data_IF_195485487239
#
_entry.id   IF_195485487239
#
_cell.length_a   1.000
_cell.length_b   1.000
_cell.length_c   1.000
_cell.angle_alpha   90.00
_cell.angle_beta   90.00
_cell.angle_gamma   90.00
#
_symmetry.space_group_name_H-M   'P 1'
#
loop_
_entity.id
_entity.type
_entity.pdbx_description
1 polymer ?
#
# COMPACT_ATOMS: atom_id res chain seq x y z
N UNK A 1 1.61 38.99 3.24
CA UNK A 1 2.52 37.89 3.15
C UNK A 1 3.57 37.96 4.50
N UNK A 2 3.05 38.92 4.91
CA UNK A 2 4.14 39.15 6.31
C UNK A 2 3.82 38.11 7.86
N UNK A 3 2.09 38.46 7.87
CA UNK A 3 1.95 37.52 8.83
C UNK A 3 1.80 35.88 8.98
N UNK A 4 1.75 35.44 8.75
CA UNK A 4 2.30 34.04 8.87
C UNK A 4 3.69 33.05 8.93
N UNK A 5 4.72 33.92 8.57
CA UNK A 5 6.28 33.85 9.57
C UNK A 5 6.04 33.63 10.84
N UNK A 6 5.40 34.81 11.80
CA UNK A 6 5.64 34.80 13.16
C UNK A 6 4.68 33.75 13.93
N UNK A 7 3.62 33.24 13.34
CA UNK A 7 3.63 31.94 13.94
C UNK A 7 3.82 30.91 14.65
N UNK A 8 5.08 30.41 12.75
CA UNK A 8 5.40 29.16 13.08
C UNK A 8 6.60 29.10 14.25
N UNK A 9 7.27 30.53 14.52
CA UNK A 9 8.49 30.31 15.72
C UNK A 9 7.88 30.36 16.90
N UNK A 10 6.90 30.27 17.17
CA UNK A 10 5.98 30.17 18.34
C UNK A 10 6.02 28.51 18.88
N UNK A 11 5.90 27.44 17.94
CA UNK A 11 5.61 26.37 17.98
C UNK A 11 7.14 25.47 17.71
N UNK A 12 8.33 25.80 17.53
CA UNK A 12 9.74 25.39 17.67
C UNK A 12 10.31 25.50 18.94
N UNK A 13 9.83 26.51 20.29
CA UNK A 13 10.53 26.48 21.19
C UNK A 13 10.02 25.72 22.17
N UNK A 14 9.10 24.91 21.90
CA UNK A 14 9.11 23.85 23.00
C UNK A 14 9.19 22.36 23.34
N UNK A 15 10.48 22.03 22.18
CA UNK A 15 10.92 20.87 22.45
C UNK A 15 12.40 20.89 22.29
N UNK A 16 13.55 21.55 23.35
CA UNK A 16 14.79 21.30 23.74
C UNK A 16 14.35 21.54 25.64
N UNK A 17 15.36 20.71 26.20
CA UNK A 17 15.53 20.13 27.88
C UNK A 17 14.58 18.86 27.98
N UNK A 18 14.81 18.05 28.22
CA UNK A 18 14.85 16.89 29.45
C UNK A 18 16.13 16.08 29.55
N UNK A 19 16.63 16.43 29.46
CA UNK A 19 18.06 15.39 29.61
C UNK A 19 19.03 16.23 30.96
N UNK A 20 19.07 15.63 31.91
CA UNK A 20 19.59 16.09 33.41
C UNK A 20 19.82 15.27 34.53
N UNK A 21 20.57 14.34 34.87
CA UNK A 21 20.29 13.70 36.04
C UNK A 21 20.47 14.36 37.28
N UNK A 22 20.79 13.73 38.93
CA UNK A 22 21.53 14.22 39.81
C UNK A 22 20.39 13.78 41.26
N UNK A 23 21.40 13.17 42.13
CA UNK A 23 20.43 12.68 43.47
C UNK A 23 20.54 13.90 44.03
N UNK A 24 19.79 13.98 45.66
CA UNK A 24 19.69 13.45 46.91
C UNK A 24 18.60 12.92 47.56
N UNK A 25 18.85 12.40 48.88
CA UNK A 25 18.11 12.19 49.93
C UNK A 25 18.46 12.80 50.97
N UNK A 26 17.16 13.44 51.73
CA UNK A 26 17.28 13.75 52.89
C UNK A 26 15.88 14.12 53.53
N UNK A 27 15.80 13.70 55.07
CA UNK A 27 14.67 13.71 55.65
C UNK A 27 14.53 14.36 56.45
N UNK A 28 13.36 14.66 56.72
CA UNK A 28 12.95 15.89 57.57
C UNK A 28 11.31 16.02 57.84
N UNK A 29 10.58 15.61 59.33
CA UNK A 29 9.32 15.82 59.20
C UNK A 29 8.85 16.97 59.94
N UNK A 30 7.46 17.34 59.45
CA UNK A 30 6.56 18.21 60.58
C UNK A 30 5.01 18.45 60.48
N UNK A 31 4.38 18.51 61.23
CA UNK A 31 3.07 17.92 61.81
C UNK A 31 2.14 19.17 61.55
N UNK A 32 0.62 19.03 61.84
CA UNK A 32 -0.23 19.44 62.19
C UNK A 32 -1.36 20.16 62.12
N UNK A 33 -2.27 19.86 62.17
CA UNK A 33 -3.35 21.20 61.66
C UNK A 33 -4.50 20.98 60.22
N UNK A 34 -5.64 20.60 60.39
CA UNK A 34 -6.56 20.69 61.50
C UNK A 34 -7.39 21.71 61.34
N UNK A 35 -8.55 22.14 60.58
CA UNK A 35 -9.84 23.01 60.78
C UNK A 35 -10.76 22.73 59.62
N UNK A 36 -12.37 22.53 60.11
CA UNK A 36 -13.50 22.08 59.78
C UNK A 36 -14.14 23.35 59.54
N UNK A 37 -14.52 23.56 58.51
CA UNK A 37 -15.40 24.62 57.95
C UNK A 37 -16.56 24.49 57.46
N UNK A 38 -17.95 24.69 57.06
CA UNK A 38 -19.06 24.17 56.83
C UNK A 38 -19.58 24.52 55.06
N UNK A 39 -20.04 24.17 54.62
CA UNK A 39 -21.12 24.47 53.37
C UNK A 39 -22.67 25.64 53.53
N UNK A 40 -22.55 26.37 52.85
CA UNK A 40 -23.86 26.23 52.59
C UNK A 40 -24.13 26.58 50.80
N UNK A 41 -25.17 25.74 50.37
CA UNK A 41 -25.97 26.75 49.40
C UNK A 41 -25.95 26.40 47.75
N UNK A 42 -26.56 25.70 47.01
CA UNK A 42 -27.75 25.82 46.10
C UNK A 42 -27.50 26.73 44.96
N UNK A 43 -27.29 26.15 43.56
CA UNK A 43 -28.27 26.74 42.51
C UNK A 43 -28.07 26.33 41.59
N UNK A 44 -29.43 25.78 40.82
CA UNK A 44 -30.24 25.20 39.75
C UNK A 44 -29.52 25.92 39.06
N UNK A 45 -29.55 25.42 37.63
CA UNK A 45 -29.49 25.55 35.88
C UNK A 45 -29.37 24.53 35.17
N UNK A 46 -29.89 23.78 34.21
CA UNK A 46 -29.88 23.86 32.58
C UNK A 46 -28.93 22.25 32.35
N UNK A 47 -29.84 21.13 32.34
CA UNK A 47 -29.29 20.28 31.30
C UNK A 47 -30.43 20.57 30.22
N UNK A 48 -29.67 21.05 28.93
CA UNK A 48 -30.41 20.76 28.21
C UNK A 48 -28.98 20.00 26.84
N UNK A 49 -29.60 19.13 27.02
CA UNK A 49 -28.29 17.82 25.99
C UNK A 49 -29.00 18.18 24.12
N UNK A 50 -28.60 18.74 23.66
CA UNK A 50 -28.86 18.89 21.85
C UNK A 50 -27.52 18.83 21.58
N UNK A 51 -27.39 17.40 21.37
CA UNK A 51 -26.04 16.79 19.94
C UNK A 51 -26.28 15.59 20.09
N UNK A 52 -27.01 15.15 19.17
CA UNK A 52 -26.81 13.79 18.20
C UNK A 52 -27.36 13.76 16.85
N UNK A 53 -26.80 14.90 16.31
CA UNK A 53 -27.12 15.01 14.44
C UNK A 53 -25.62 14.95 14.18
N UNK A 54 -24.85 15.58 14.60
CA UNK A 54 -23.40 15.11 13.63
C UNK A 54 -22.79 14.26 13.51
N UNK A 55 -23.13 12.97 14.58
CA UNK A 55 -22.31 11.89 14.63
C UNK A 55 -22.91 10.85 13.32
N UNK A 56 -24.46 11.18 13.30
CA UNK A 56 -25.11 10.34 12.03
C UNK A 56 -24.90 10.80 11.08
N UNK A 57 -24.39 11.92 10.54
CA UNK A 57 -24.07 12.25 9.09
C UNK A 57 -22.23 11.77 8.59
N UNK A 58 -21.42 11.34 9.79
CA UNK A 58 -20.69 11.41 9.76
C UNK A 58 -20.58 9.49 9.46
N UNK A 59 -21.21 8.93 10.16
CA UNK A 59 -21.49 7.42 9.83
C UNK A 59 -22.55 7.24 8.44
N UNK A 60 -22.93 8.36 8.11
CA UNK A 60 -23.71 7.98 6.45
C UNK A 60 -22.80 8.31 5.71
N UNK A 61 -22.06 9.51 5.38
CA UNK A 61 -20.55 9.77 4.45
C UNK A 61 -20.25 7.95 4.58
N UNK A 62 -19.53 7.67 5.81
CA UNK A 62 -18.70 6.41 5.57
C UNK A 62 -19.30 5.27 4.99
N UNK A 63 -20.42 5.36 5.48
CA UNK A 63 -21.53 4.05 4.33
C UNK A 63 -21.55 4.50 2.77
N UNK A 64 -21.51 5.94 2.58
CA UNK A 64 -21.70 5.96 1.34
C UNK A 64 -20.36 6.28 0.34
N UNK A 65 -19.58 6.14 1.47
CA UNK A 65 -18.14 5.41 0.65
C UNK A 65 -17.64 4.07 0.67
N UNK A 66 -18.33 3.39 1.52
CA UNK A 66 -18.00 1.80 1.08
C UNK A 66 -19.22 1.47 0.29
N UNK A 67 -20.00 2.15 -0.13
CA UNK A 67 -21.03 2.05 -1.44
C UNK A 67 -20.46 2.02 -2.59
N UNK A 68 -19.73 3.29 -2.74
CA UNK A 68 -19.39 3.80 -3.60
C UNK A 68 -18.11 2.70 -3.85
N UNK A 69 -17.07 2.62 -3.29
CA UNK A 69 -16.43 1.71 -3.43
C UNK A 69 -16.56 0.27 -3.98
N UNK A 70 -17.65 -0.21 -3.81
CA UNK A 70 -18.25 -1.66 -3.91
C UNK A 70 -18.66 -1.67 -5.51
N UNK A 71 -19.49 -0.56 -5.70
CA UNK A 71 -19.74 0.17 -6.90
C UNK A 71 -18.46 0.21 -7.95
N UNK A 72 -17.17 0.76 -7.63
CA UNK A 72 -16.18 0.54 -8.02
C UNK A 72 -15.60 -1.00 -8.53
N UNK A 73 -15.84 -1.58 -7.75
CA UNK A 73 -14.98 -3.10 -7.59
C UNK A 73 -16.19 -3.80 -8.68
N UNK A 74 -17.53 -3.25 -8.32
CA UNK A 74 -18.81 -4.07 -9.45
C UNK A 74 -18.62 -3.74 -10.92
N UNK A 75 -18.16 -2.66 -11.28
CA UNK A 75 -17.80 -2.01 -12.27
C UNK A 75 -17.01 -2.49 -13.03
N UNK A 76 -15.82 -2.68 -12.66
CA UNK A 76 -14.34 -3.38 -12.69
C UNK A 76 -14.37 -4.91 -12.97
N UNK A 77 -15.45 -5.84 -12.09
CA UNK A 77 -15.57 -7.05 -12.62
C UNK A 77 -16.53 -7.36 -13.82
N UNK A 78 -17.75 -6.43 -13.98
CA UNK A 78 -18.48 -6.26 -15.16
C UNK A 78 -17.15 -5.82 -16.46
N UNK A 79 -16.71 -5.29 -16.62
CA UNK A 79 -15.35 -4.93 -17.73
C UNK A 79 -15.26 -6.43 -17.49
N UNK A 80 -14.56 -7.19 -16.88
CA UNK A 80 -13.63 -8.21 -17.28
C UNK A 80 -14.19 -8.95 -17.61
N UNK A 81 -15.36 -9.21 -17.27
CA UNK A 81 -16.33 -10.62 -17.86
C UNK A 81 -17.15 -9.81 -19.45
N UNK A 82 -16.95 -8.91 -19.42
CA UNK A 82 -17.15 -8.52 -20.94
C UNK A 82 -16.40 -8.46 -21.76
N UNK A 83 -15.16 -9.07 -21.56
CA UNK A 83 -13.76 -8.62 -22.67
C UNK A 83 -13.59 -10.32 -22.94
N UNK A 84 -14.41 -11.73 -22.48
CA UNK A 84 -13.64 -12.76 -23.06
C UNK A 84 -14.75 -12.80 -24.62
N UNK A 85 -13.61 -12.96 -25.25
CA UNK A 85 -13.66 -13.41 -26.59
C UNK A 85 -14.60 -14.66 -26.39
N UNK A 86 -16.11 -15.12 -27.42
CA UNK A 86 -16.76 -17.10 -27.05
C UNK A 86 -15.63 -17.13 -27.94
N UNK A 87 -14.63 -18.56 -27.54
CA UNK A 87 -14.03 -18.96 -28.37
C UNK A 87 -15.54 -20.63 -28.39
N UNK A 88 -15.55 -20.67 -29.59
CA UNK A 88 -16.61 -21.50 -30.37
C UNK A 88 -16.73 -23.20 -29.12
N UNK A 89 -17.59 -23.66 -29.11
CA UNK A 89 -17.85 -25.13 -28.77
C UNK A 89 -17.53 -25.87 -29.53
N UNK A 90 -16.88 -26.95 -29.01
CA UNK A 90 -16.12 -28.34 -29.75
C UNK A 90 -16.53 -29.31 -28.86
N UNK A 91 -17.03 -30.42 -28.07
CA UNK A 91 -17.34 -31.03 -27.13
C UNK A 91 -15.99 -32.05 -27.27
N UNK A 92 -15.71 -32.39 -26.03
CA UNK A 92 -15.28 -33.70 -25.41
C UNK A 92 -15.31 -33.47 -23.73
N UNK A 93 -15.43 -34.19 -23.21
CA UNK A 93 -16.22 -34.40 -21.36
C UNK A 93 -14.85 -35.25 -20.97
N UNK A 94 -14.25 -34.73 -19.81
CA UNK A 94 -13.49 -35.14 -19.25
C UNK A 94 -11.77 -34.48 -19.60
N UNK A 95 -11.52 -33.29 -18.79
CA UNK A 95 -11.15 -32.93 -17.86
C UNK A 95 -10.97 -31.46 -17.41
N UNK A 96 -11.17 -31.52 -15.91
CA UNK A 96 -11.19 -30.34 -14.97
C UNK A 96 -9.38 -29.62 -15.39
N UNK A 97 -9.51 -28.84 -16.58
CA UNK A 97 -8.20 -28.18 -16.66
C UNK A 97 -8.21 -26.90 -15.98
N UNK A 98 -8.02 -27.08 -14.72
CA UNK A 98 -7.68 -25.93 -13.99
C UNK A 98 -6.25 -25.04 -14.95
N UNK A 99 -6.27 -23.60 -15.98
CA UNK A 99 -5.64 -23.04 -15.98
C UNK A 99 -4.48 -22.42 -15.06
N UNK A 100 -3.42 -23.30 -15.67
CA UNK A 100 -1.81 -23.73 -15.07
C UNK A 100 -1.57 -22.10 -14.70
N UNK A 101 -2.10 -21.76 -12.69
CA UNK A 101 -1.86 -20.57 -12.01
C UNK A 101 0.04 -20.88 -11.96
N UNK A 102 0.81 -21.72 -12.65
CA UNK A 102 2.08 -21.20 -12.20
C UNK A 102 2.68 -20.42 -12.81
N UNK A 103 3.79 -19.58 -11.97
CA UNK A 103 4.14 -18.05 -12.44
C UNK A 103 5.49 -18.79 -12.47
N UNK A 104 6.00 -19.69 -12.78
CA UNK A 104 7.39 -20.21 -13.03
C UNK A 104 7.87 -19.39 -14.78
N UNK A 105 9.47 -19.31 -14.06
CA UNK A 105 9.88 -18.40 -15.31
C UNK A 105 9.74 -16.61 -14.77
N UNK A 106 8.67 -16.34 -14.91
CA UNK A 106 8.32 -15.30 -14.33
C UNK A 106 9.24 -14.19 -13.30
N UNK A 107 10.08 -12.77 -13.63
CA UNK A 107 10.27 -11.85 -12.48
C UNK A 107 9.65 -10.89 -12.25
N UNK A 108 8.78 -10.66 -11.03
CA UNK A 108 8.06 -9.34 -10.89
C UNK A 108 8.60 -8.59 -9.81
N UNK A 109 8.66 -7.70 -10.11
CA UNK A 109 8.47 -6.16 -9.39
C UNK A 109 7.85 -5.79 -8.64
N UNK A 110 7.57 -5.56 -7.30
CA UNK A 110 6.53 -5.37 -6.58
C UNK A 110 7.06 -3.78 -6.14
N UNK A 111 5.99 -2.57 -6.05
CA UNK A 111 6.47 -1.43 -5.66
C UNK A 111 5.09 -1.12 -4.44
N UNK A 112 5.47 -1.02 -3.64
CA UNK A 112 4.46 -0.70 -2.22
C UNK A 112 3.80 0.88 -2.39
N UNK A 113 3.03 1.00 -1.83
CA UNK A 113 2.35 2.52 -1.92
C UNK A 113 3.02 3.96 -1.38
N UNK A 114 3.64 3.47 -0.82
CA UNK A 114 4.84 4.92 -0.93
C UNK A 114 5.70 5.22 -2.01
N UNK A 115 6.19 4.41 -2.53
CA UNK A 115 6.99 4.44 -4.00
C UNK A 115 6.42 4.24 -5.37
N UNK A 116 4.68 3.82 -4.89
CA UNK A 116 3.74 4.74 -6.13
C UNK A 116 3.54 5.80 -6.12
N UNK A 117 3.40 6.27 -4.94
CA UNK A 117 2.98 7.69 -4.54
C UNK A 117 4.38 8.90 -5.05
N UNK A 118 5.59 8.50 -4.22
CA UNK A 118 6.70 8.89 -4.02
C UNK A 118 8.07 9.21 -5.51
N UNK A 119 7.78 7.87 -6.03
CA UNK A 119 8.45 7.51 -7.13
C UNK A 119 7.91 7.00 -8.21
N UNK A 120 6.50 7.41 -8.49
CA UNK A 120 5.31 7.40 -9.41
C UNK A 120 6.03 7.58 -11.26
N UNK A 121 6.87 8.36 -11.28
CA UNK A 121 7.58 9.19 -12.41
C UNK A 121 8.88 7.77 -12.67
N UNK A 122 9.65 7.66 -11.63
CA UNK A 122 10.87 6.79 -11.94
C UNK A 122 10.00 5.25 -12.53
N UNK A 123 8.26 4.75 -11.68
CA UNK A 123 8.18 3.57 -11.97
C UNK A 123 7.52 3.76 -13.58
N UNK A 124 7.03 5.02 -14.40
CA UNK A 124 6.38 4.99 -15.47
C UNK A 124 7.60 5.04 -16.56
N UNK A 125 8.18 6.03 -16.28
CA UNK A 125 9.37 6.40 -17.16
C UNK A 125 10.35 5.33 -17.37
N UNK A 126 11.15 5.03 -16.03
CA UNK A 126 12.05 4.56 -15.98
C UNK A 126 12.13 2.98 -16.32
N UNK A 127 11.43 2.46 -15.37
CA UNK A 127 10.88 1.03 -15.42
C UNK A 127 9.64 0.26 -16.20
N UNK A 128 8.88 0.70 -16.13
CA UNK A 128 8.34 0.60 -17.29
C UNK A 128 8.36 0.63 -18.73
N UNK A 129 9.00 1.79 -19.07
CA UNK A 129 9.67 2.04 -20.90
C UNK A 129 10.31 1.07 -20.79
N UNK A 130 11.80 0.69 -19.93
CA UNK A 130 12.79 -0.40 -20.02
C UNK A 130 11.85 -1.76 -20.18
N UNK A 131 11.16 -2.15 -19.47
CA UNK A 131 10.25 -3.46 -19.66
C UNK A 131 9.76 -3.81 -21.44
N UNK A 132 8.81 -2.91 -21.59
CA UNK A 132 8.10 -2.27 -22.52
C UNK A 132 9.51 -2.60 -24.20
N UNK A 133 10.26 -2.17 -23.57
CA UNK A 133 10.86 -1.82 -25.11
C UNK A 133 12.02 -2.84 -24.90
N UNK A 134 12.22 -4.16 -23.98
CA UNK A 134 12.91 -4.89 -24.26
C UNK A 134 12.32 -6.10 -24.67
N UNK A 135 10.80 -5.74 -25.03
CA UNK A 135 10.18 -6.98 -25.25
C UNK A 135 10.16 -8.61 -24.21
N UNK A 136 10.17 -7.94 -22.91
CA UNK A 136 10.64 -9.53 -22.21
C UNK A 136 8.95 -9.64 -21.78
N UNK A 137 8.66 -10.94 -22.05
CA UNK A 137 7.40 -11.43 -21.29
C UNK A 137 7.46 -12.21 -20.13
N UNK A 138 8.63 -12.32 -19.53
CA UNK A 138 9.10 -13.18 -18.40
C UNK A 138 9.09 -11.77 -17.10
N UNK A 139 9.65 -10.95 -17.78
CA UNK A 139 10.13 -9.76 -16.96
C UNK A 139 8.59 -8.83 -16.80
N UNK A 140 8.03 -8.45 -15.21
CA UNK A 140 6.84 -7.48 -15.33
C UNK A 140 6.75 -6.67 -14.01
N UNK A 141 5.77 -6.00 -13.86
CA UNK A 141 5.63 -4.59 -12.76
C UNK A 141 4.28 -5.72 -12.15
N UNK A 142 4.11 -6.15 -10.72
CA UNK A 142 3.25 -6.96 -10.30
C UNK A 142 2.71 -5.95 -9.46
N UNK A 143 1.27 -5.45 -9.43
CA UNK A 143 0.63 -4.55 -8.69
C UNK A 143 0.16 -5.25 -7.44
N UNK A 144 0.31 -5.02 -5.87
CA UNK A 144 -0.56 -6.04 -5.09
C UNK A 144 -1.96 -5.27 -4.85
N UNK A 145 -3.02 -6.11 -4.83
CA UNK A 145 -4.21 -5.72 -4.41
C UNK A 145 -3.92 -4.60 -3.05
N UNK A 146 -3.27 -4.73 -2.73
CA UNK A 146 -3.43 -3.74 -1.27
C UNK A 146 -3.07 -2.20 -1.78
N UNK A 147 -2.22 -2.33 -2.31
CA UNK A 147 -1.78 -0.98 -2.85
C UNK A 147 -2.50 -0.05 -3.46
N UNK A 148 -3.41 -1.11 -4.68
CA UNK A 148 -4.69 -0.11 -5.23
C UNK A 148 -5.63 0.37 -3.94
N UNK A 149 -6.22 0.31 -3.14
CA UNK A 149 -7.22 0.24 -2.15
C UNK A 149 -6.45 1.17 -1.07
N UNK A 150 -4.56 0.96 -0.57
CA UNK A 150 -3.98 2.19 0.08
C UNK A 150 -4.04 3.08 -0.67
N UNK A 151 -4.26 3.48 -2.48
CA UNK A 151 -4.19 4.35 -3.06
C UNK A 151 -5.13 5.25 -3.08
N UNK A 152 -6.96 4.13 -3.12
CA UNK A 152 -8.00 4.51 -3.00
C UNK A 152 -8.42 5.04 -1.76
N UNK A 153 -7.62 4.59 -0.88
CA UNK A 153 -8.24 5.34 0.33
C UNK A 153 -7.49 6.65 0.22
N UNK A 154 -6.54 6.86 0.07
CA UNK A 154 -5.19 8.14 0.10
C UNK A 154 -5.72 9.35 -0.70
N UNK A 155 -6.61 8.49 -2.03
CA UNK A 155 -7.37 9.60 -2.71
C UNK A 155 -8.28 10.65 -1.83
N UNK A 156 -9.02 10.26 -1.00
CA UNK A 156 -9.73 11.14 -0.68
C UNK A 156 -9.10 11.93 0.60
N UNK A 157 -7.95 11.90 0.80
CA UNK A 157 -7.13 12.76 2.08
C UNK A 157 -6.73 14.00 1.67
N UNK A 158 -7.22 15.21 2.19
CA UNK A 158 -6.80 16.42 1.62
C UNK A 158 -5.52 17.06 0.97
N UNK A 159 -4.31 16.25 1.62
CA UNK A 159 -3.15 16.86 1.30
C UNK A 159 -2.35 15.81 0.60
N UNK A 160 -2.39 14.14 0.76
CA UNK A 160 -1.84 13.60 -0.27
C UNK A 160 -2.62 13.08 -1.44
N UNK A 161 -3.92 13.66 -1.71
CA UNK A 161 -5.09 12.91 -2.43
C UNK A 161 -4.43 13.19 -3.97
N UNK A 162 -3.86 14.18 -4.25
CA UNK A 162 -3.48 14.40 -5.59
C UNK A 162 -2.31 13.35 -6.05
N UNK A 163 -1.48 13.13 -4.96
CA UNK A 163 -0.02 12.22 -5.54
C UNK A 163 -0.88 10.94 -5.85
N UNK A 164 -2.01 10.24 -4.71
CA UNK A 164 -2.41 8.82 -4.94
C UNK A 164 -3.40 9.09 -6.34
N UNK A 165 -3.99 10.45 -6.75
CA UNK A 165 -5.11 10.17 -7.90
C UNK A 165 -4.09 10.08 -9.18
N UNK A 166 -2.40 10.67 -8.88
CA UNK A 166 -1.75 10.83 -10.27
C UNK A 166 -1.27 9.12 -10.03
N UNK A 167 -0.80 8.64 -8.89
CA UNK A 167 -0.31 6.93 -9.11
C UNK A 167 -1.39 6.24 -10.25
N UNK A 168 -2.79 6.51 -9.43
CA UNK A 168 -3.96 6.08 -9.64
C UNK A 168 -4.08 5.76 -11.42
N UNK A 169 -3.75 7.00 -11.43
CA UNK A 169 -4.14 7.02 -13.28
C UNK A 169 -2.78 6.86 -14.36
N UNK A 170 -1.86 6.76 -13.71
CA UNK A 170 -0.80 5.80 -14.38
C UNK A 170 -0.83 4.51 -14.16
N UNK A 171 -1.42 3.88 -13.16
CA UNK A 171 -1.96 2.37 -13.21
C UNK A 171 -2.73 2.20 -14.13
N UNK A 172 -3.46 3.27 -14.47
CA UNK A 172 -4.57 2.71 -15.47
C UNK A 172 -3.95 2.77 -16.71
N UNK A 173 -3.27 4.08 -17.16
CA UNK A 173 -2.74 3.72 -18.48
C UNK A 173 -1.48 2.73 -18.71
N UNK A 174 -0.95 1.80 -17.41
CA UNK A 174 -0.45 0.37 -17.78
C UNK A 174 -1.13 -0.59 -17.76
N UNK A 175 -2.71 -0.61 -17.50
CA UNK A 175 -3.48 -1.78 -17.69
C UNK A 175 -3.72 -2.36 -18.66
N UNK A 176 -4.06 -3.42 -18.65
CA UNK A 176 -3.83 -4.02 -20.02
C UNK A 176 -2.97 -4.62 -21.34
N UNK A 177 -1.84 -4.42 -20.65
CA UNK A 177 -0.46 -4.94 -21.72
C UNK A 177 0.22 -5.78 -20.78
N UNK A 178 0.78 -6.63 -21.34
CA UNK A 178 1.29 -8.11 -20.44
C UNK A 178 2.63 -7.23 -19.51
N UNK A 179 3.17 -5.89 -19.37
CA UNK A 179 4.38 -5.63 -18.39
C UNK A 179 3.48 -5.35 -17.09
N UNK A 180 2.04 -5.07 -16.62
CA UNK A 180 1.88 -4.77 -15.60
C UNK A 180 0.69 -6.68 -15.02
N UNK A 181 0.96 -6.62 -13.91
CA UNK A 181 0.17 -7.77 -13.60
C UNK A 181 -0.46 -7.03 -12.43
N UNK A 182 -1.79 -6.87 -12.09
CA UNK A 182 -2.71 -6.22 -11.14
C UNK A 182 -2.84 -8.26 -10.39
N UNK A 183 -2.69 -8.04 -9.13
CA UNK A 183 -2.92 -9.01 -7.99
C UNK A 183 -4.75 -9.10 -8.11
N UNK A 184 -5.44 -10.45 -8.35
CA UNK A 184 -6.88 -10.49 -8.31
C UNK A 184 -7.52 -10.68 -7.08
N UNK A 185 -8.96 -10.62 -6.90
CA UNK A 185 -9.42 -10.81 -5.45
C UNK A 185 -9.15 -12.44 -4.60
N UNK A 186 -9.11 -12.87 -5.50
CA UNK A 186 -9.13 -14.40 -5.61
C UNK A 186 -7.95 -14.81 -5.34
N UNK A 187 -6.87 -14.20 -5.75
CA UNK A 187 -5.57 -14.62 -5.51
C UNK A 187 -4.80 -13.95 -4.41
N UNK A 188 -5.05 -15.06 -3.03
CA UNK A 188 -4.98 -14.63 -2.03
C UNK A 188 -3.86 -15.67 -0.90
N UNK A 189 -2.96 -15.42 -0.36
CA UNK A 189 -2.36 -16.43 0.07
C UNK A 189 -3.52 -16.82 1.53
N UNK A 190 -3.38 -18.20 1.60
CA UNK A 190 -4.51 -18.40 2.26
C UNK A 190 -3.65 -18.70 3.68
N UNK A 191 -4.21 -18.23 5.10
CA UNK A 191 -2.89 -18.99 5.93
C UNK A 191 -2.80 -18.05 6.95
N UNK A 192 -2.42 -16.82 7.22
CA UNK A 192 -1.87 -15.54 7.74
C UNK A 192 -2.98 -14.90 8.57
N UNK A 193 -3.04 -14.67 9.75
CA UNK A 193 -3.54 -13.51 10.18
C UNK A 193 -3.08 -12.25 9.90
N UNK A 194 -4.10 -11.80 8.97
CA UNK A 194 -3.27 -10.39 8.52
C UNK A 194 -3.79 -9.10 9.44
N UNK A 195 -2.26 -8.72 10.18
CA UNK A 195 -1.96 -7.05 9.97
C UNK A 195 -1.76 -6.25 8.82
N UNK A 196 -2.48 -5.32 8.79
CA UNK A 196 -3.08 -4.07 8.03
C UNK A 196 -1.82 -3.89 6.51
N UNK A 197 -0.19 -4.31 6.76
CA UNK A 197 0.41 -3.86 5.83
C UNK A 197 1.20 -5.45 5.20
N UNK A 198 0.47 -6.66 5.47
CA UNK A 198 0.50 -7.91 5.48
C UNK A 198 0.02 -8.56 3.69
N UNK A 199 -1.04 -6.94 3.30
CA UNK A 199 -1.06 -7.75 1.80
C UNK A 199 0.14 -7.24 1.12
N UNK A 200 0.52 -7.10 0.73
CA UNK A 200 1.40 -6.71 -0.09
C UNK A 200 2.43 -7.74 0.05
N UNK A 201 3.13 -8.49 1.07
CA UNK A 201 3.98 -9.51 1.57
C UNK A 201 3.27 -11.03 1.03
N UNK A 202 1.71 -10.43 1.73
CA UNK A 202 1.24 -11.77 1.31
C UNK A 202 0.94 -12.06 -0.23
N UNK A 203 1.21 -11.13 -1.03
CA UNK A 203 1.29 -11.05 -2.76
C UNK A 203 2.63 -11.62 -2.99
N UNK A 204 3.36 -10.89 -2.58
CA UNK A 204 4.56 -11.77 -2.61
C UNK A 204 5.21 -12.70 -2.38
N UNK A 205 4.41 -13.58 -1.13
CA UNK A 205 4.32 -14.97 -0.59
C UNK A 205 3.61 -16.01 -1.65
N UNK A 206 2.48 -15.22 -2.51
CA UNK A 206 1.97 -16.23 -3.32
C UNK A 206 2.07 -16.16 -4.59
N UNK A 207 3.00 -15.22 -5.09
CA UNK A 207 3.58 -15.44 -6.69
C UNK A 207 4.87 -16.03 -6.56
N UNK A 208 5.43 -16.19 -5.63
CA UNK A 208 6.80 -17.05 -5.11
C UNK A 208 6.32 -18.23 -4.80
N UNK A 209 5.16 -18.71 -4.26
CA UNK A 209 5.10 -20.12 -3.96
C UNK A 209 4.48 -20.88 -5.38
N UNK A 210 3.73 -19.91 -6.77
CA UNK A 210 3.46 -20.26 -7.34
C UNK A 210 4.85 -20.42 -8.78
N UNK A 211 6.08 -20.05 -8.10
CA UNK A 211 7.21 -20.09 -8.70
C UNK A 211 7.80 -19.02 -9.41
N UNK A 212 7.24 -17.92 -9.09
CA UNK A 212 7.94 -16.86 -9.79
C UNK A 212 9.17 -16.12 -8.91
N UNK A 213 10.27 -15.35 -9.66
CA UNK A 213 10.81 -14.95 -8.32
C UNK A 213 10.46 -13.70 -8.61
N UNK A 214 10.70 -13.10 -7.34
CA UNK A 214 9.91 -12.01 -6.60
C UNK A 214 10.91 -10.73 -6.39
N UNK A 215 10.74 -9.35 -6.24
CA UNK A 215 12.06 -8.40 -5.79
C UNK A 215 10.87 -7.08 -5.57
N UNK A 216 10.93 -7.01 -4.00
CA UNK A 216 10.38 -5.84 -3.34
C UNK A 216 10.93 -4.90 -3.82
N UNK A 217 10.26 -3.45 -3.90
CA UNK A 217 10.78 -2.26 -4.17
C UNK A 217 10.02 -1.40 -2.82
N UNK A 218 11.08 -1.16 -2.04
CA UNK A 218 10.33 -0.66 -0.78
C UNK A 218 10.85 0.35 0.26
N UNK A 219 10.71 1.58 0.87
CA UNK A 219 11.10 2.70 1.41
C UNK A 219 11.16 2.17 2.88
N UNK A 220 10.43 1.64 3.47
CA UNK A 220 9.68 1.27 4.12
C UNK A 220 10.53 0.06 4.95
N UNK A 221 10.84 0.40 6.12
CA UNK A 221 12.25 -0.13 7.07
C UNK A 221 11.41 -1.44 7.39
N UNK A 222 10.40 -1.52 8.29
CA UNK A 222 9.78 -2.39 8.71
C UNK A 222 9.18 -3.68 7.83
N UNK A 223 8.37 -3.42 6.57
CA UNK A 223 8.20 -3.88 5.49
C UNK A 223 9.61 -4.86 4.92
N UNK A 224 10.81 -4.12 4.68
CA UNK A 224 11.38 -4.68 4.11
C UNK A 224 12.19 -6.06 4.97
N UNK A 225 12.50 -5.38 6.16
CA UNK A 225 12.98 -6.28 7.24
C UNK A 225 12.01 -7.76 7.32
N UNK A 226 10.67 -7.16 7.27
CA UNK A 226 9.57 -8.36 7.17
C UNK A 226 9.78 -9.60 6.10
N UNK A 227 9.60 -8.99 5.00
CA UNK A 227 10.01 -9.47 3.69
C UNK A 227 11.35 -10.04 3.33
N UNK A 228 12.42 -9.54 4.18
CA UNK A 228 13.55 -10.43 4.00
C UNK A 228 13.26 -11.48 5.15
N UNK A 229 12.64 -11.10 6.26
CA UNK A 229 12.84 -12.36 6.66
C UNK A 229 11.76 -14.24 6.37
N UNK A 230 10.90 -13.48 5.49
CA UNK A 230 10.35 -14.41 4.54
C UNK A 230 11.11 -15.05 3.39
N UNK A 231 12.50 -13.97 3.66
CA UNK A 231 13.13 -14.68 2.26
C UNK A 231 12.83 -13.95 0.82
N UNK A 232 11.87 -12.36 0.79
CA UNK A 232 12.03 -12.12 -0.21
C UNK A 232 13.06 -11.15 -0.73
N UNK A 233 13.53 -10.83 -1.72
CA UNK A 233 14.69 -9.78 -1.70
C UNK A 233 13.65 -8.19 -2.05
N UNK A 234 14.73 -7.55 -1.31
CA UNK A 234 14.53 -6.30 -1.12
C UNK A 234 15.40 -5.27 -1.61
N UNK A 235 14.64 -4.15 -2.65
CA UNK A 235 15.60 -2.96 -2.79
C UNK A 235 15.04 -1.63 -2.64
N UNK A 236 15.95 -0.51 -2.71
CA UNK A 236 15.64 1.02 -2.57
C UNK A 236 15.01 1.53 -3.87
N UNK A 237 14.07 2.69 -4.08
CA UNK A 237 14.04 3.28 -5.40
C UNK A 237 15.22 3.69 -6.26
N UNK A 238 16.47 3.52 -6.07
CA UNK A 238 17.54 3.84 -6.51
C UNK A 238 18.21 3.06 -7.36
N UNK A 239 17.79 1.65 -6.51
CA UNK A 239 18.74 0.32 -6.98
C UNK A 239 17.49 0.10 -8.21
N UNK A 240 16.83 0.00 -8.47
CA UNK A 240 15.50 -0.61 -8.73
C UNK A 240 15.77 -0.75 -10.31
N UNK A 241 16.15 0.31 -11.06
CA UNK A 241 16.44 0.65 -12.62
C UNK A 241 17.92 -0.45 -12.64
N UNK A 242 19.06 0.01 -11.98
CA UNK A 242 20.13 -1.09 -12.57
C UNK A 242 19.54 -2.44 -12.37
N UNK A 243 18.90 -3.14 -11.76
CA UNK A 243 18.54 -4.32 -10.99
C UNK A 243 17.56 -4.79 -12.50
N UNK A 244 16.82 -3.95 -13.00
CA UNK A 244 15.82 -4.27 -13.95
C UNK A 244 16.92 -4.40 -14.94
N UNK A 245 17.55 -3.59 -15.40
CA UNK A 245 18.33 -3.44 -16.58
C UNK A 245 19.46 -5.21 -16.77
N UNK A 246 20.04 -5.15 -15.60
CA UNK A 246 20.23 -6.27 -15.03
C UNK A 246 19.76 -7.39 -15.85
N UNK A 247 18.46 -7.33 -15.15
CA UNK A 247 17.68 -8.85 -15.50
C UNK A 247 17.01 -8.73 -16.87
N UNK A 248 16.71 -7.31 -17.41
CA UNK A 248 16.48 -7.65 -18.88
C UNK A 248 17.43 -8.03 -20.06
N UNK A 249 18.91 -8.02 -19.59
CA UNK A 249 20.14 -8.16 -20.16
C UNK A 249 19.85 -9.74 -19.99
N UNK A 250 19.69 -10.83 -18.58
CA UNK A 250 19.33 -11.86 -18.35
C UNK A 250 18.30 -12.36 -19.71
N UNK A 251 17.11 -11.91 -19.37
CA UNK A 251 16.05 -12.60 -20.31
C UNK A 251 16.41 -12.14 -21.78
N UNK A 252 17.31 -11.26 -22.16
CA UNK A 252 17.67 -11.53 -24.03
C UNK A 252 18.61 -12.42 -24.50
N UNK A 253 19.73 -12.80 -23.40
CA UNK A 253 20.45 -14.05 -23.82
C UNK A 253 19.80 -15.26 -23.70
N UNK A 254 18.87 -15.44 -22.79
CA UNK A 254 18.28 -16.51 -22.52
C UNK A 254 17.14 -16.97 -24.01
N UNK A 255 16.57 -15.82 -24.52
CA UNK A 255 16.11 -15.28 -25.63
C UNK A 255 16.85 -15.71 -27.04
N UNK A 256 17.62 -15.27 -26.91
CA UNK A 256 18.92 -15.88 -28.02
C UNK A 256 19.08 -17.58 -27.85
N UNK A 257 19.62 -17.94 -27.10
CA UNK A 257 19.99 -19.31 -26.71
C UNK A 257 18.72 -19.94 -27.44
N UNK A 258 17.45 -19.95 -27.27
CA UNK A 258 16.96 -20.50 -27.40
C UNK A 258 16.32 -20.29 -28.68
N UNK A 259 16.68 -19.63 -29.44
CA UNK A 259 16.79 -19.28 -30.84
C UNK A 259 17.50 -20.44 -31.91
N UNK A 260 18.88 -20.63 -31.14
CA UNK A 260 19.98 -21.07 -31.94
C UNK A 260 19.72 -22.76 -32.28
N UNK A 261 18.86 -23.27 -31.26
CA UNK A 261 18.23 -24.28 -31.29
C UNK A 261 16.99 -25.31 -32.14
N UNK A 262 17.04 -24.67 -32.78
CA UNK A 262 15.48 -24.07 -33.70
C UNK A 262 16.35 -24.98 -34.82
#
# INVERSE_FOLDING_TARGET
MAAEAASLQRQLGKLTMADGAGADAKAGPTASGGSTGPAPAASAAGTTSQAPAAAKAADVEIQLAALSSKLGQLTLCLQTMQQQPAVAAGGSAAQHGGASNSEAGRFYIVFDTNVFMDHSRMIKHDCWKAIVASGSSTTRILVPLEVVRELDGIKKCFFRGFWAQRAIRRLEAMQGHAALRGQREDERHRGMLRRNDDGILDCCLLFRARGAQIQLCSKDVNLRVRARTEGIPCCLPADVLPLLRQRLALDAEQRGAASHHK
#
